data_IF_507475408501
#
_entry.id   IF_507475408501
#
_cell.length_a   1.000
_cell.length_b   1.000
_cell.length_c   1.000
_cell.angle_alpha   90.00
_cell.angle_beta   90.00
_cell.angle_gamma   90.00
#
_symmetry.space_group_name_H-M   'P 1'
#
loop_
_entity.id
_entity.type
_entity.pdbx_description
1 polymer ?
#
# COMPACT_ATOMS: atom_id res chain seq x y z
N UNK A 1 13.71 0.98 3.38
CA UNK A 1 14.62 0.54 2.92
C UNK A 1 15.38 0.52 1.69
N UNK A 2 15.39 0.17 1.35
CA UNK A 2 16.02 0.08 0.34
C UNK A 2 17.21 -0.89 0.88
N UNK A 3 17.37 -1.35 0.86
CA UNK A 3 18.50 -1.45 1.19
C UNK A 3 18.97 -1.61 0.55
N UNK A 4 19.56 -1.33 -0.61
CA UNK A 4 19.95 -1.50 -0.71
C UNK A 4 19.93 -2.52 -1.49
N UNK A 5 20.72 -2.75 -2.15
CA UNK A 5 20.96 -3.67 -2.95
C UNK A 5 20.84 -4.24 -2.88
N UNK A 6 21.80 -5.35 -2.92
CA UNK A 6 21.87 -6.71 -2.38
C UNK A 6 21.37 -7.51 -3.26
N UNK A 7 20.90 -9.22 -2.73
CA UNK A 7 20.01 -9.57 -3.39
C UNK A 7 18.76 -9.16 -3.47
N UNK A 8 18.35 -7.71 -2.59
CA UNK A 8 17.37 -7.90 -2.65
C UNK A 8 16.42 -7.01 -3.60
N UNK A 9 17.40 -6.49 -4.38
CA UNK A 9 17.25 -5.64 -5.66
C UNK A 9 16.50 -6.66 -6.46
N UNK A 10 17.19 -7.53 -6.61
CA UNK A 10 16.51 -8.96 -7.57
C UNK A 10 14.74 -9.55 -7.12
N UNK A 11 14.65 -8.56 -5.96
CA UNK A 11 13.25 -9.15 -5.58
C UNK A 11 12.66 -7.98 -5.42
N UNK A 12 13.23 -6.40 -5.51
CA UNK A 12 12.07 -5.33 -5.78
C UNK A 12 11.67 -5.28 -7.67
N UNK A 13 10.45 -5.24 -7.50
CA UNK A 13 9.68 -5.26 -8.27
C UNK A 13 8.85 -3.79 -8.99
N UNK A 14 8.87 -3.39 -9.77
CA UNK A 14 7.99 -2.03 -10.08
C UNK A 14 6.41 -3.10 -10.60
N UNK A 15 5.33 -1.74 -9.57
CA UNK A 15 4.19 -2.73 -9.86
C UNK A 15 3.74 -2.27 -10.99
N UNK A 16 4.39 -3.16 -12.42
CA UNK A 16 3.55 -2.65 -13.67
C UNK A 16 2.57 -3.10 -13.73
N UNK A 17 1.67 -4.76 -13.71
CA UNK A 17 0.96 -5.11 -13.72
C UNK A 17 -0.11 -4.44 -13.28
N UNK A 18 -0.03 -3.36 -12.23
CA UNK A 18 -1.32 -3.04 -11.32
C UNK A 18 -0.64 -1.60 -11.97
N UNK A 19 0.04 -0.98 -12.21
CA UNK A 19 -0.18 0.10 -12.85
C UNK A 19 -1.15 1.20 -13.18
N UNK A 20 -2.06 0.76 -13.84
CA UNK A 20 -3.74 1.20 -13.55
C UNK A 20 -4.19 1.45 -13.38
N UNK A 21 -4.01 1.08 -11.83
CA UNK A 21 -4.77 1.17 -10.23
C UNK A 21 -4.05 2.09 -9.67
N UNK A 22 -3.04 2.58 -10.05
CA UNK A 22 -2.02 3.78 -9.02
C UNK A 22 -1.96 5.28 -10.47
N UNK A 23 -1.85 6.12 -9.46
CA UNK A 23 -1.01 7.56 -10.00
C UNK A 23 -0.01 7.65 -9.11
N UNK A 24 1.29 7.48 -9.97
CA UNK A 24 2.64 7.81 -9.89
C UNK A 24 3.65 6.23 -9.58
N UNK A 25 4.12 6.02 -9.29
CA UNK A 25 4.95 4.86 -9.02
C UNK A 25 5.56 3.98 -7.68
N UNK A 26 5.18 2.89 -7.92
CA UNK A 26 5.31 2.37 -6.64
C UNK A 26 6.31 0.66 -7.37
N UNK A 27 6.81 0.56 -6.17
CA UNK A 27 7.43 -0.80 -5.84
C UNK A 27 7.11 -1.65 -4.56
N UNK A 28 7.39 -3.23 -5.42
CA UNK A 28 6.98 -4.26 -4.52
C UNK A 28 8.11 -4.97 -4.10
N UNK A 29 8.43 -5.68 -2.89
CA UNK A 29 9.44 -6.78 -2.63
C UNK A 29 8.73 -7.33 -1.92
N UNK A 30 8.74 -8.77 -2.48
CA UNK A 30 8.00 -10.02 -1.69
C UNK A 30 9.18 -10.21 -0.78
N UNK A 31 8.26 -10.25 0.54
CA UNK A 31 9.35 -10.82 1.73
C UNK A 31 9.29 -12.29 2.09
N UNK A 32 7.86 -12.50 2.83
CA UNK A 32 7.16 -13.69 2.41
C UNK A 32 6.14 -14.32 1.96
N UNK A 33 6.33 -15.65 1.44
CA UNK A 33 5.17 -15.88 0.61
C UNK A 33 4.79 -17.42 1.25
N UNK A 34 3.95 -17.13 2.31
CA UNK A 34 3.64 -18.45 3.06
C UNK A 34 2.33 -18.96 3.05
N UNK A 35 2.25 -19.73 3.37
CA UNK A 35 0.54 -20.91 2.96
C UNK A 35 -0.40 -19.96 3.84
N UNK A 36 -0.18 -19.52 4.86
CA UNK A 36 -0.82 -18.56 5.66
C UNK A 36 -0.75 -16.80 5.82
N UNK A 37 0.41 -16.39 5.69
CA UNK A 37 0.49 -15.03 5.35
C UNK A 37 1.11 -14.92 4.07
N UNK A 38 1.11 -13.72 3.88
CA UNK A 38 2.14 -13.09 2.59
C UNK A 38 2.82 -11.61 3.39
N UNK A 39 3.65 -11.18 3.41
CA UNK A 39 4.14 -10.01 3.58
C UNK A 39 4.90 -9.45 2.86
N UNK A 40 5.27 -7.99 2.46
CA UNK A 40 5.65 -7.44 1.32
C UNK A 40 6.05 -6.12 1.86
N UNK A 41 6.96 -5.35 1.56
CA UNK A 41 7.39 -4.48 1.49
C UNK A 41 7.19 -3.14 0.20
N UNK A 42 6.26 -2.62 0.82
CA UNK A 42 5.64 -1.21 -0.95
C UNK A 42 5.96 0.13 -0.51
N UNK A 43 6.93 0.44 -1.18
CA UNK A 43 7.73 1.87 -1.57
C UNK A 43 6.92 2.71 -2.49
N UNK A 44 6.14 3.85 -2.42
CA UNK A 44 5.65 4.82 -3.05
C UNK A 44 6.60 5.83 -3.07
N UNK A 45 7.10 6.52 -3.91
CA UNK A 45 7.48 7.77 -4.44
C UNK A 45 6.61 8.61 -4.37
N UNK A 46 6.69 9.82 -4.06
CA UNK A 46 6.07 10.87 -3.62
C UNK A 46 5.10 11.11 -4.38
N UNK A 47 3.82 11.26 -3.86
CA UNK A 47 2.76 11.52 -4.59
C UNK A 47 1.82 10.56 -5.53
N UNK A 48 2.56 9.47 -5.01
CA UNK A 48 2.03 7.97 -5.82
C UNK A 48 0.69 7.29 -4.53
N UNK A 49 0.16 7.08 -4.96
CA UNK A 49 -1.06 6.53 -4.27
C UNK A 49 -2.00 5.72 -5.42
N UNK A 50 -2.42 4.35 -4.45
CA UNK A 50 -3.25 3.64 -5.34
C UNK A 50 -5.08 4.03 -5.22
N UNK A 51 -5.69 3.34 -5.98
CA UNK A 51 -7.46 3.66 -6.34
C UNK A 51 -7.41 3.03 -5.01
N UNK A 52 -8.86 3.17 -4.62
CA UNK A 52 -9.67 3.05 -3.79
C UNK A 52 -9.76 1.59 -4.52
N UNK A 53 -9.70 0.88 -3.17
CA UNK A 53 -9.89 -0.74 -3.44
C UNK A 53 -10.49 -1.68 -1.96
N UNK A 54 -10.53 -2.58 -2.33
CA UNK A 54 -11.25 -3.48 -1.50
C UNK A 54 -10.87 -5.17 -1.45
N UNK A 55 -10.24 -5.31 -0.84
CA UNK A 55 -10.00 -6.78 -0.18
C UNK A 55 -10.98 -7.66 0.20
N UNK A 56 -11.36 -8.81 -0.51
CA UNK A 56 -12.37 -9.52 -0.06
C UNK A 56 -12.06 -10.93 0.73
N UNK A 57 -12.33 -11.01 1.71
CA UNK A 57 -11.75 -12.10 2.39
C UNK A 57 -10.70 -11.87 3.13
N UNK A 58 -9.85 -11.42 2.84
CA UNK A 58 -8.87 -11.10 3.76
C UNK A 58 -8.82 -9.58 4.08
N UNK A 59 -7.98 -9.69 5.46
CA UNK A 59 -7.52 -9.25 5.86
C UNK A 59 -5.87 -8.13 5.72
N UNK A 60 -5.82 -6.88 6.32
CA UNK A 60 -4.36 -5.93 6.02
C UNK A 60 -3.83 -5.45 6.73
N UNK A 61 -2.56 -5.93 7.14
CA UNK A 61 -2.35 -4.83 7.98
C UNK A 61 -1.15 -4.19 7.26
N UNK A 62 -0.87 -2.27 7.73
CA UNK A 62 0.05 -1.64 7.23
C UNK A 62 0.94 -1.09 7.83
N UNK A 63 2.19 -1.52 8.12
CA UNK A 63 3.37 -0.94 9.23
C UNK A 63 4.19 -0.02 8.50
N UNK A 64 3.69 1.45 8.72
CA UNK A 64 4.37 2.44 8.01
C UNK A 64 6.02 2.24 8.64
N UNK A 65 7.03 2.32 7.56
CA UNK A 65 8.31 2.29 8.31
C UNK A 65 9.25 3.14 7.57
N UNK A 66 8.97 3.77 6.46
CA UNK A 66 9.29 4.86 6.06
C UNK A 66 8.84 6.40 5.40
N UNK A 67 9.56 7.30 5.76
CA UNK A 67 8.62 8.54 4.88
C UNK A 67 7.82 8.60 5.50
N UNK A 68 6.77 9.43 4.85
CA UNK A 68 5.32 9.70 5.37
C UNK A 68 4.70 9.73 4.06
N UNK A 69 2.96 8.74 4.53
CA UNK A 69 1.66 8.77 3.33
C UNK A 69 0.50 8.98 4.25
N UNK A 70 -0.47 8.53 4.04
CA UNK A 70 -1.46 8.22 4.28
C UNK A 70 -2.38 7.16 3.96
N UNK A 71 -3.22 6.88 4.86
CA UNK A 71 -4.50 6.01 4.48
C UNK A 71 -5.80 6.75 4.84
N UNK A 72 -7.22 6.20 4.33
CA UNK A 72 -7.96 6.33 4.44
C UNK A 72 -9.31 5.68 4.17
N UNK A 73 -10.48 5.62 5.34
CA UNK A 73 -10.87 4.08 4.80
C UNK A 73 -12.26 5.47 3.97
N UNK A 74 -13.28 4.93 3.13
CA UNK A 74 -14.44 5.04 3.07
C UNK A 74 -15.07 5.83 3.60
N UNK A 75 -16.04 7.45 3.13
CA UNK A 75 -16.67 7.66 4.55
C UNK A 75 -16.14 8.47 5.69
N UNK A 76 -14.29 8.15 5.82
CA UNK A 76 -13.75 8.90 6.89
C UNK A 76 -12.69 10.16 6.65
N UNK A 77 -12.19 10.54 7.29
CA UNK A 77 -10.84 11.43 7.58
C UNK A 77 -9.68 10.77 7.28
N UNK A 78 -8.86 10.93 5.81
CA UNK A 78 -7.48 10.14 5.88
C UNK A 78 -6.66 10.61 7.09
N UNK A 79 -5.97 9.67 7.12
CA UNK A 79 -4.93 9.58 8.81
C UNK A 79 -3.53 9.27 7.62
N UNK A 80 -2.89 10.79 8.16
CA UNK A 80 -1.30 10.60 8.25
C UNK A 80 -0.61 9.22 9.17
N UNK A 81 0.24 9.01 7.95
CA UNK A 81 1.26 7.63 8.59
C UNK A 81 2.49 7.83 8.65
N UNK A 82 3.04 8.04 10.09
CA UNK A 82 4.74 8.19 9.95
C UNK A 82 5.19 6.35 10.42
N UNK A 83 6.66 6.63 10.34
CA UNK A 83 7.12 5.70 10.68
C UNK A 83 7.06 4.70 11.78
N UNK A 84 6.20 3.65 12.49
CA UNK A 84 5.94 2.90 13.70
C UNK A 84 4.07 2.76 13.49
N UNK A 85 3.36 3.60 13.19
CA UNK A 85 2.35 3.85 12.37
C UNK A 85 1.80 2.39 12.20
N UNK A 86 0.90 2.06 12.47
CA UNK A 86 -0.23 0.61 12.12
C UNK A 86 -1.39 0.64 11.78
N UNK A 87 -2.07 0.18 10.75
CA UNK A 87 -3.16 0.27 10.29
C UNK A 87 -3.81 -1.42 10.30
N UNK A 88 -5.10 -1.59 10.50
CA UNK A 88 -5.60 -2.77 10.31
C UNK A 88 -6.77 -2.32 9.45
N UNK A 89 -6.59 -3.04 8.20
CA UNK A 89 -7.81 -2.47 7.37
C UNK A 89 -8.73 -4.46 7.04
N UNK A 90 -9.59 -4.06 7.60
CA UNK A 90 -10.41 -5.25 7.64
C UNK A 90 -11.25 -5.56 6.17
N UNK A 91 -11.15 -6.80 6.41
CA UNK A 91 -11.87 -7.63 4.80
C UNK A 91 -13.33 -6.33 4.41
N UNK A 92 -13.23 -6.39 3.27
CA UNK A 92 -14.53 -5.67 2.62
C UNK A 92 -14.17 -4.29 3.04
N UNK A 93 -13.13 -3.78 2.98
CA UNK A 93 -13.09 -2.08 3.59
C UNK A 93 -12.25 -1.83 2.54
N UNK A 94 -13.78 -0.62 1.74
CA UNK A 94 -12.90 0.32 0.77
C UNK A 94 -12.25 1.94 1.40
N UNK A 95 -10.90 1.36 0.72
CA UNK A 95 -9.79 2.13 1.45
C UNK A 95 -8.78 2.52 -0.02
N UNK A 96 -8.02 3.50 0.15
CA UNK A 96 -6.83 3.65 -0.29
C UNK A 96 -5.48 4.02 0.19
N UNK A 97 -4.15 3.62 0.02
CA UNK A 97 -3.30 4.49 0.92
C UNK A 97 -1.88 4.92 -0.05
N UNK A 98 -1.17 5.83 0.20
CA UNK A 98 -0.07 5.72 -0.52
C UNK A 98 0.88 6.92 0.07
N UNK A 99 1.79 7.55 -0.80
CA UNK A 99 2.78 8.35 -0.14
C UNK A 99 2.11 10.05 0.10
N UNK A 100 2.37 10.65 0.88
CA UNK A 100 2.55 12.02 1.09
C UNK A 100 2.68 12.63 -0.58
N UNK A 101 2.29 13.98 -0.99
CA UNK A 101 2.39 14.73 -1.59
C UNK A 101 4.06 15.26 -2.15
N UNK A 102 4.68 15.06 -0.93
CA UNK A 102 6.03 15.97 -0.94
C UNK A 102 7.14 14.70 -0.33
N UNK A 103 6.44 13.43 -0.02
CA UNK A 103 7.31 12.82 0.29
C UNK A 103 7.19 11.25 0.10
N UNK A 104 8.38 10.19 -0.30
CA UNK A 104 7.92 9.28 -0.24
C UNK A 104 7.53 8.30 0.87
N UNK A 105 6.82 7.21 0.67
CA UNK A 105 6.08 6.36 1.69
C UNK A 105 6.79 5.06 1.39
N UNK A 106 7.10 3.94 2.36
CA UNK A 106 7.21 2.61 2.81
C UNK A 106 6.53 2.28 3.92
N UNK A 107 6.17 0.91 3.33
CA UNK A 107 5.05 0.62 4.46
C UNK A 107 5.12 -0.95 4.01
N UNK A 108 5.27 -2.00 5.11
CA UNK A 108 4.98 -3.73 5.09
C UNK A 108 3.58 -3.68 4.96
N UNK A 109 3.26 -4.49 3.91
CA UNK A 109 1.89 -5.71 3.90
C UNK A 109 1.93 -6.89 4.53
N UNK A 110 0.78 -6.52 5.53
CA UNK A 110 0.48 -8.57 5.83
C UNK A 110 -0.54 -8.75 5.51
N UNK A 111 -0.69 -9.96 4.69
CA UNK A 111 -2.42 -9.70 4.39
C UNK A 111 -2.03 -11.83 4.77
N UNK A 112 -3.57 -12.07 5.27
CA UNK A 112 -3.63 -13.47 5.53
C UNK A 112 -3.77 -14.10 4.30
N UNK A 113 -3.80 -15.73 4.08
CA UNK A 113 -4.22 -16.18 2.67
C UNK A 113 -5.11 -16.66 3.15
N UNK A 114 -6.42 -16.75 1.84
CA UNK A 114 -7.66 -17.24 2.37
C UNK A 114 -7.97 -17.40 0.86
N UNK A 115 -8.52 -18.51 0.50
CA UNK A 115 -9.46 -19.11 -0.24
C UNK A 115 -10.17 -18.42 -1.11
N UNK A 116 -10.38 -18.14 -2.25
CA UNK A 116 -11.21 -16.92 -2.79
C UNK A 116 -10.95 -15.95 -2.58
N UNK A 117 -9.73 -15.16 -1.75
CA UNK A 117 -9.78 -13.96 -1.52
C UNK A 117 -9.47 -13.12 -3.07
N UNK A 118 -9.96 -11.77 -3.32
CA UNK A 118 -9.56 -11.24 -4.23
C UNK A 118 -9.48 -10.02 -3.71
N UNK A 119 -9.04 -9.03 -5.01
CA UNK A 119 -8.79 -7.50 -4.80
C UNK A 119 -9.90 -6.99 -6.27
N UNK A 120 -10.98 -5.92 -5.44
CA UNK A 120 -11.50 -4.94 -6.71
C UNK A 120 -10.92 -4.00 -6.08
N UNK A 121 -10.65 -3.15 -7.95
CA UNK A 121 -10.09 -1.92 -8.11
C UNK A 121 -11.12 -1.03 -8.79
N UNK A 122 -11.12 0.08 -7.88
CA UNK A 122 -12.22 0.83 -7.78
C UNK A 122 -11.95 2.14 -8.44
N UNK A 123 -12.20 3.73 -8.01
CA UNK A 123 -12.45 4.77 -8.85
C UNK A 123 -10.70 5.12 -8.22
N UNK A 124 -9.56 6.13 -9.08
CA UNK A 124 -8.71 6.93 -8.41
C UNK A 124 -8.75 8.02 -7.10
N UNK A 125 -8.10 8.38 -6.57
CA UNK A 125 -8.72 9.36 -5.76
C UNK A 125 -7.50 10.44 -6.73
N UNK A 126 -8.49 12.07 -6.59
CA UNK A 126 -7.67 12.38 -6.75
C UNK A 126 -7.85 14.12 -5.99
N UNK A 127 -9.21 14.55 -6.41
CA UNK A 127 -9.07 16.01 -5.47
C UNK A 127 -8.78 15.65 -3.99
N UNK A 128 -9.47 14.19 -3.48
CA UNK A 128 -9.16 14.48 -2.19
C UNK A 128 -8.15 14.29 -1.83
N UNK A 129 -6.88 14.27 -2.65
CA UNK A 129 -5.29 13.83 -2.15
C UNK A 129 -5.03 15.08 -2.74
N UNK A 130 -4.79 15.99 -3.41
CA UNK A 130 -4.74 17.19 -3.73
C UNK A 130 -5.04 18.05 -2.51
N UNK A 131 -5.83 18.14 -1.78
CA UNK A 131 -6.05 18.57 -0.40
C UNK A 131 -5.11 18.15 0.88
N UNK A 132 -4.29 16.98 0.56
CA UNK A 132 -3.47 17.02 1.49
C UNK A 132 -2.40 17.79 1.69
N UNK A 133 -1.80 17.74 2.94
CA UNK A 133 -0.70 18.57 3.12
C UNK A 133 0.65 17.96 3.75
#
# INVERSE_FOLDING_TARGET
GRRGGRGADAAVHREAAYAKYFIGQSYLAPLISGKEVNVSNVTFEAGCRNNWHIHHKACQILIAVGGRGYYQEWGKEPVELNPGDVVYVAPETKHWHGAAPDSDFAHIAIMNAVDGASNEWLEPIEAEYDALR
#
